data_IF_523054870464
#
_entry.id   IF_523054870464
#
_cell.length_a   1.000
_cell.length_b   1.000
_cell.length_c   1.000
_cell.angle_alpha   90.00
_cell.angle_beta   90.00
_cell.angle_gamma   90.00
#
_symmetry.space_group_name_H-M   'P 1'
#
loop_
_entity.id
_entity.type
_entity.pdbx_description
1 polymer ?
#
# COMPACT_ATOMS: atom_id res chain seq x y z
N UNK A 1 16.73 -7.25 -12.87
CA UNK A 1 16.53 -7.36 -11.47
C UNK A 1 17.13 -6.11 -10.74
N UNK A 2 16.91 -5.05 -10.12
CA UNK A 2 17.80 -4.17 -9.15
C UNK A 2 17.85 -4.46 -8.12
N UNK A 3 19.11 -5.05 -7.56
CA UNK A 3 19.54 -5.17 -5.82
C UNK A 3 19.64 -4.27 -5.19
N UNK A 4 18.45 -3.41 -4.27
CA UNK A 4 19.47 -2.16 -3.75
C UNK A 4 19.80 -3.12 -2.52
N UNK A 5 21.16 -1.81 -2.16
CA UNK A 5 22.29 -2.24 -1.30
C UNK A 5 23.10 -0.82 -0.63
N UNK A 6 21.85 -0.03 -1.21
CA UNK A 6 22.05 1.42 -0.67
C UNK A 6 20.67 1.81 -0.65
N UNK A 7 20.74 3.17 0.47
CA UNK A 7 19.94 3.81 1.16
C UNK A 7 19.61 4.84 -0.20
N UNK A 8 18.06 5.32 -0.88
CA UNK A 8 18.11 6.39 -1.72
C UNK A 8 18.43 7.91 -1.41
N UNK A 9 18.31 7.76 0.14
CA UNK A 9 18.19 9.39 0.80
C UNK A 9 18.92 9.41 1.77
N UNK A 10 19.96 10.26 2.21
CA UNK A 10 20.76 10.51 3.21
C UNK A 10 21.20 10.63 4.60
N UNK A 11 19.46 11.28 4.93
CA UNK A 11 19.41 11.03 6.23
C UNK A 11 17.19 10.79 6.32
N UNK A 12 16.95 10.47 7.51
CA UNK A 12 15.45 10.40 7.43
C UNK A 12 15.08 11.69 7.32
N UNK A 13 15.12 12.98 7.62
CA UNK A 13 15.07 14.71 7.64
C UNK A 13 14.83 14.26 5.84
N UNK A 14 15.85 13.76 5.14
CA UNK A 14 15.45 13.95 3.11
C UNK A 14 14.06 13.43 2.81
N UNK A 15 13.35 12.18 3.85
CA UNK A 15 12.07 11.70 3.50
C UNK A 15 11.32 13.28 3.75
N UNK A 16 10.09 13.62 2.41
CA UNK A 16 9.64 14.56 2.62
C UNK A 16 8.22 14.85 1.25
N UNK A 17 7.63 14.81 2.04
CA UNK A 17 6.29 14.68 1.19
C UNK A 17 6.43 15.33 -0.03
N UNK A 18 6.13 14.96 -0.85
CA UNK A 18 5.82 15.90 -1.97
C UNK A 18 7.23 15.68 -3.60
N UNK A 19 8.02 14.98 -2.66
CA UNK A 19 9.66 15.10 -3.05
C UNK A 19 9.90 13.66 -3.16
N UNK A 20 10.12 13.21 -4.06
CA UNK A 20 10.66 11.58 -4.53
C UNK A 20 11.94 11.98 -5.39
N UNK A 21 13.13 10.96 -4.89
CA UNK A 21 14.84 11.16 -5.60
C UNK A 21 14.24 10.35 -7.03
N UNK A 22 13.44 9.55 -7.46
CA UNK A 22 12.62 8.69 -8.27
C UNK A 22 11.41 9.71 -8.95
N UNK A 23 10.92 10.73 -9.02
CA UNK A 23 9.96 10.93 -9.77
C UNK A 23 9.30 10.33 -10.82
N UNK A 24 8.00 10.12 -10.66
CA UNK A 24 7.03 9.77 -11.98
C UNK A 24 6.53 10.47 -12.70
N UNK A 25 6.37 10.35 -14.25
CA UNK A 25 5.60 11.18 -14.81
C UNK A 25 4.54 9.99 -15.60
N UNK A 26 3.53 10.01 -15.78
CA UNK A 26 2.32 9.01 -16.04
C UNK A 26 1.15 10.05 -16.60
N UNK A 27 0.32 9.09 -17.45
CA UNK A 27 -1.35 9.25 -17.64
C UNK A 27 -1.19 10.69 -18.89
N UNK A 28 -1.99 11.77 -18.14
CA UNK A 28 -1.98 12.95 -19.43
C UNK A 28 -0.96 13.92 -18.89
N UNK A 29 -0.32 13.52 -18.51
CA UNK A 29 1.27 14.58 -18.03
C UNK A 29 1.13 14.58 -16.54
N UNK A 30 0.67 13.62 -15.52
CA UNK A 30 0.57 14.08 -14.65
C UNK A 30 2.01 13.32 -13.49
N UNK A 31 2.39 14.58 -13.15
CA UNK A 31 4.60 14.12 -12.22
C UNK A 31 3.97 14.00 -10.85
N UNK A 32 4.47 13.29 -10.79
CA UNK A 32 4.16 12.37 -9.24
C UNK A 32 5.96 12.92 -8.52
N UNK A 33 6.18 13.09 -7.41
CA UNK A 33 7.21 13.21 -6.54
C UNK A 33 7.88 14.88 -7.12
N UNK A 34 7.49 15.39 -7.53
CA UNK A 34 7.93 16.18 -8.32
C UNK A 34 8.58 17.85 -7.74
N UNK A 35 7.85 17.87 -6.55
CA UNK A 35 8.05 19.06 -5.31
C UNK A 35 6.35 19.70 -4.87
N UNK A 36 5.52 18.71 -5.11
CA UNK A 36 3.83 19.07 -4.09
C UNK A 36 3.47 17.43 -4.39
N UNK A 37 2.52 17.71 -3.53
CA UNK A 37 2.03 16.44 -3.22
C UNK A 37 0.48 16.88 -3.62
N UNK A 38 -0.44 15.46 -4.87
CA UNK A 38 -1.49 15.55 -5.24
C UNK A 38 -2.53 14.29 -4.83
N UNK A 39 -3.53 14.25 -4.52
CA UNK A 39 -4.49 14.00 -4.33
C UNK A 39 -4.56 13.06 -5.26
N UNK A 40 -4.67 11.36 -4.02
CA UNK A 40 -5.45 10.27 -4.92
C UNK A 40 -6.70 9.98 -4.78
N UNK A 41 -7.60 9.86 -5.79
CA UNK A 41 -9.06 9.74 -5.36
C UNK A 41 -10.01 8.36 -5.95
N UNK A 42 -9.83 7.95 -4.70
CA UNK A 42 -10.55 6.18 -4.80
C UNK A 42 -11.77 6.68 -4.54
N UNK A 43 -13.02 5.37 -5.00
CA UNK A 43 -14.06 5.18 -4.86
C UNK A 43 -14.71 3.93 -5.32
N UNK A 44 -15.97 3.55 -4.60
CA UNK A 44 -16.48 2.02 -5.26
C UNK A 44 -17.99 2.04 -5.58
N UNK A 45 -18.30 1.09 -6.13
CA UNK A 45 -19.86 0.93 -6.43
C UNK A 45 -20.84 1.48 -4.78
N UNK A 46 -21.83 1.95 -5.13
CA UNK A 46 -22.73 2.04 -3.71
C UNK A 46 -23.18 0.62 -3.57
N UNK A 47 -23.95 0.59 -2.79
CA UNK A 47 -24.52 -1.16 -2.41
C UNK A 47 -25.47 -1.52 -4.15
N UNK A 48 -24.85 -2.46 -4.87
CA UNK A 48 -25.14 -3.14 -5.61
C UNK A 48 -24.67 -4.52 -5.99
N UNK A 49 -25.57 -5.48 -7.34
CA UNK A 49 -24.74 -6.21 -7.74
C UNK A 49 -23.77 -6.10 -8.95
N UNK A 50 -22.93 -6.45 -8.33
CA UNK A 50 -21.63 -6.61 -10.06
C UNK A 50 -21.78 -7.90 -10.64
N UNK A 51 -22.37 -7.93 -11.59
CA UNK A 51 -23.38 -8.88 -12.50
C UNK A 51 -22.77 -8.14 -14.21
N UNK A 52 -23.38 -9.32 -14.74
CA UNK A 52 -22.71 -8.53 -16.73
C UNK A 52 -24.29 -8.26 -16.57
N UNK A 53 -25.54 -8.44 -16.14
CA UNK A 53 -26.61 -8.22 -16.74
C UNK A 53 -27.02 -6.18 -16.00
N UNK A 54 -26.08 -6.13 -15.32
CA UNK A 54 -25.84 -4.70 -14.76
C UNK A 54 -24.91 -3.62 -15.43
N UNK A 55 -24.53 -4.30 -16.20
CA UNK A 55 -22.96 -3.52 -16.97
C UNK A 55 -23.67 -1.78 -17.15
N UNK A 56 -24.53 -1.92 -17.88
CA UNK A 56 -25.52 -0.36 -17.86
C UNK A 56 -25.73 0.24 -17.20
N UNK A 57 -26.03 -0.09 -15.97
CA UNK A 57 -26.03 0.56 -14.36
C UNK A 57 -24.95 1.46 -14.03
N UNK A 58 -24.08 -0.20 -13.56
CA UNK A 58 -22.56 0.05 -13.10
C UNK A 58 -21.81 1.10 -13.96
N UNK A 59 -21.71 1.29 -15.86
CA UNK A 59 -21.04 2.23 -16.28
C UNK A 59 -21.56 3.21 -15.65
N UNK A 60 -22.41 3.75 -15.98
CA UNK A 60 -23.44 5.05 -15.06
C UNK A 60 -23.27 5.53 -14.02
N UNK A 61 -23.26 4.51 -13.04
CA UNK A 61 -22.89 4.79 -11.61
C UNK A 61 -21.03 5.46 -11.59
N UNK A 62 -19.77 4.83 -12.74
CA UNK A 62 -18.46 5.02 -12.79
C UNK A 62 -18.90 6.53 -13.46
N UNK A 63 -19.79 6.74 -14.54
CA UNK A 63 -19.57 7.84 -15.38
C UNK A 63 -20.20 9.01 -14.41
N UNK A 64 -21.14 8.95 -13.02
CA UNK A 64 -21.21 9.86 -12.20
C UNK A 64 -20.07 10.37 -10.97
N UNK A 65 -19.83 9.56 -10.68
CA UNK A 65 -18.70 9.47 -10.07
C UNK A 65 -17.36 10.16 -10.75
N UNK A 66 -17.08 9.50 -11.56
CA UNK A 66 -15.52 10.06 -11.82
C UNK A 66 -15.69 11.58 -12.73
N UNK A 67 -16.60 11.83 -13.00
CA UNK A 67 -17.27 13.07 -13.91
C UNK A 67 -17.16 14.31 -12.38
N UNK A 68 -18.03 14.25 -11.46
CA UNK A 68 -18.02 14.82 -10.20
C UNK A 68 -16.62 14.84 -9.64
N UNK A 69 -16.03 14.04 -9.95
CA UNK A 69 -14.61 14.13 -8.87
C UNK A 69 -13.63 15.06 -10.02
N UNK A 70 -13.84 14.72 -11.32
CA UNK A 70 -12.93 15.46 -12.63
C UNK A 70 -13.17 17.25 -12.28
N UNK A 71 -14.60 16.66 -12.50
CA UNK A 71 -15.29 18.53 -12.19
C UNK A 71 -15.00 19.47 -10.94
N UNK A 72 -15.10 18.52 -9.89
CA UNK A 72 -14.83 18.76 -8.73
C UNK A 72 -13.19 20.02 -8.65
N UNK A 73 -11.92 18.83 -9.12
CA UNK A 73 -10.88 18.76 -9.15
C UNK A 73 -10.55 20.57 -10.22
N UNK A 74 -11.29 20.58 -11.65
CA UNK A 74 -11.35 21.84 -12.00
C UNK A 74 -11.76 22.76 -11.14
N UNK A 75 -12.86 22.79 -10.33
CA UNK A 75 -13.63 23.38 -10.06
C UNK A 75 -12.66 24.30 -9.07
N UNK A 76 -11.90 23.44 -7.90
CA UNK A 76 -10.72 23.77 -7.16
C UNK A 76 -9.61 24.11 -7.41
N UNK A 77 -9.12 24.72 -8.99
CA UNK A 77 -8.07 24.55 -9.83
C UNK A 77 -6.96 23.78 -9.29
N UNK A 78 -7.03 22.44 -9.16
CA UNK A 78 -5.85 21.51 -9.16
C UNK A 78 -4.99 20.71 -10.13
N UNK A 79 -3.81 21.39 -9.78
CA UNK A 79 -3.21 21.19 -11.17
C UNK A 79 -3.00 19.62 -11.74
N UNK A 80 -3.23 18.55 -10.85
CA UNK A 80 -3.77 17.14 -11.42
C UNK A 80 -3.93 16.04 -10.51
N UNK A 81 -4.49 15.18 -10.62
CA UNK A 81 -4.94 14.46 -10.07
C UNK A 81 -4.61 12.65 -10.47
N UNK A 82 -4.45 11.67 -9.07
CA UNK A 82 -4.29 10.92 -9.28
C UNK A 82 -6.19 9.73 -9.06
N UNK A 83 -6.21 8.95 -10.07
CA UNK A 83 -8.04 8.71 -10.13
C UNK A 83 -7.69 6.82 -9.66
N UNK A 84 -7.45 6.21 -8.78
CA UNK A 84 -7.17 5.02 -8.51
C UNK A 84 -9.16 4.14 -8.70
N UNK A 85 -9.00 2.70 -9.40
CA UNK A 85 -9.63 2.10 -9.97
C UNK A 85 -9.58 0.74 -8.95
N UNK A 86 -10.11 0.36 -7.81
CA UNK A 86 -9.76 -0.69 -7.16
C UNK A 86 -11.24 -1.62 -7.93
N UNK A 87 -10.37 -2.50 -8.25
CA UNK A 87 -11.65 -4.04 -8.42
C UNK A 87 -12.14 -4.47 -7.09
N UNK A 88 -13.46 -4.47 -7.12
CA UNK A 88 -14.03 -5.94 -6.45
C UNK A 88 -13.22 -6.72 -7.01
N UNK A 89 -13.85 -7.88 -6.39
CA UNK A 89 -13.71 -9.45 -6.85
C UNK A 89 -14.19 -9.65 -8.14
N UNK A 90 -15.24 -9.41 -7.85
CA UNK A 90 -16.04 -9.86 -9.58
C UNK A 90 -15.90 -9.24 -10.97
N UNK A 91 -15.24 -7.82 -10.66
CA UNK A 91 -14.12 -6.97 -11.94
C UNK A 91 -13.31 -7.92 -12.06
N UNK A 92 -12.66 -9.10 -11.41
CA UNK A 92 -11.59 -9.59 -11.81
C UNK A 92 -11.79 -10.68 -12.32
N UNK A 93 -13.13 -11.30 -11.80
CA UNK A 93 -13.44 -12.21 -12.29
C UNK A 93 -14.37 -12.60 -13.78
N UNK A 94 -15.01 -11.29 -13.66
CA UNK A 94 -15.93 -11.13 -15.02
C UNK A 94 -15.54 -9.69 -15.58
N UNK A 95 -14.23 -10.73 -16.66
CA UNK A 95 -13.17 -9.59 -17.21
C UNK A 95 -13.80 -8.32 -17.95
N UNK A 96 -15.28 -8.77 -18.39
CA UNK A 96 -15.59 -7.77 -19.48
C UNK A 96 -16.16 -6.68 -18.41
N UNK A 97 -16.76 -6.60 -17.16
CA UNK A 97 -16.91 -5.46 -16.51
C UNK A 97 -15.87 -4.74 -16.11
N UNK A 98 -14.71 -5.11 -15.44
CA UNK A 98 -13.46 -4.59 -14.84
C UNK A 98 -12.74 -4.11 -15.81
N UNK A 99 -13.17 -4.06 -17.73
CA UNK A 99 -12.74 -3.59 -18.31
C UNK A 99 -13.37 -2.63 -19.12
N UNK A 100 -14.72 -2.69 -19.34
CA UNK A 100 -15.83 -1.76 -19.61
C UNK A 100 -15.70 -0.28 -18.50
N UNK A 101 -15.08 -0.48 -17.47
CA UNK A 101 -15.13 0.07 -16.55
C UNK A 101 -14.10 0.98 -16.75
N UNK A 102 -12.75 0.58 -16.69
CA UNK A 102 -11.46 0.97 -17.15
C UNK A 102 -11.74 1.92 -18.18
N UNK A 103 -12.15 1.50 -19.44
CA UNK A 103 -12.49 2.41 -20.20
C UNK A 103 -12.94 3.56 -20.45
N UNK A 104 -14.15 3.20 -19.71
CA UNK A 104 -15.37 4.34 -19.22
C UNK A 104 -14.63 5.36 -18.73
N UNK A 105 -13.95 5.10 -17.45
CA UNK A 105 -13.22 6.19 -16.56
C UNK A 105 -12.14 6.78 -17.58
N UNK A 106 -11.00 5.91 -18.36
CA UNK A 106 -10.06 6.65 -19.37
C UNK A 106 -10.50 7.70 -20.39
N UNK A 107 -12.04 7.39 -20.75
CA UNK A 107 -13.00 8.48 -21.88
C UNK A 107 -13.03 9.81 -20.91
N UNK A 108 -13.61 9.37 -19.97
CA UNK A 108 -13.83 10.59 -19.40
C UNK A 108 -12.99 11.48 -18.92
N UNK A 109 -11.56 11.25 -18.23
CA UNK A 109 -10.27 11.52 -18.05
C UNK A 109 -9.69 12.26 -19.37
N UNK A 110 -9.96 11.47 -20.41
CA UNK A 110 -9.19 12.21 -21.73
C UNK A 110 -10.06 13.72 -21.86
N UNK A 111 -11.45 13.53 -22.09
CA UNK A 111 -12.41 14.30 -22.25
C UNK A 111 -11.82 15.67 -21.30
N UNK A 112 -11.88 15.98 -20.23
CA UNK A 112 -11.23 16.59 -19.09
C UNK A 112 -9.98 17.69 -19.73
N UNK A 113 -8.83 16.47 -19.58
CA UNK A 113 -7.68 16.44 -20.41
C UNK A 113 -7.99 17.48 -21.51
N UNK A 114 -8.58 17.43 -22.58
CA UNK A 114 -9.18 18.07 -24.06
C UNK A 114 -9.42 19.59 -23.66
N UNK A 115 -10.76 19.41 -23.08
CA UNK A 115 -11.25 20.79 -22.29
C UNK A 115 -10.39 21.60 -21.31
N UNK A 116 -9.90 20.98 -20.35
CA UNK A 116 -9.39 22.21 -19.19
C UNK A 116 -8.34 21.70 -18.79
N UNK A 117 -7.44 21.19 -19.47
CA UNK A 117 -5.78 20.90 -19.66
C UNK A 117 -5.77 19.91 -18.36
N UNK A 118 -6.66 19.81 -16.96
CA UNK A 118 -6.73 19.22 -16.09
C UNK A 118 -5.74 17.30 -16.55
N UNK A 119 -4.59 17.97 -15.56
CA UNK A 119 -3.95 16.32 -16.14
C UNK A 119 -3.85 15.24 -14.88
N UNK A 120 -4.16 14.08 -15.34
CA UNK A 120 -4.67 12.85 -14.20
C UNK A 120 -4.10 11.83 -15.03
N UNK A 121 -3.62 10.92 -13.72
CA UNK A 121 -3.59 9.07 -14.21
C UNK A 121 -4.58 8.57 -13.81
N UNK A 122 -4.83 6.93 -14.52
CA UNK A 122 -5.79 5.89 -13.76
C UNK A 122 -4.96 5.13 -13.71
N UNK A 123 -5.03 4.96 -12.27
CA UNK A 123 -4.03 3.67 -11.50
C UNK A 123 -5.47 2.59 -11.30
N UNK A 124 -5.37 1.30 -11.48
CA UNK A 124 -6.32 -0.09 -11.85
C UNK A 124 -5.64 -1.07 -11.02
N UNK A 125 -5.96 -0.97 -9.37
CA UNK A 125 -5.55 -1.96 -8.77
C UNK A 125 -6.26 -3.29 -9.37
N UNK A 126 -5.90 -4.02 -9.60
CA UNK A 126 -6.79 -5.83 -9.66
C UNK A 126 -7.05 -6.53 -8.55
N UNK A 127 -7.92 -6.47 -8.01
CA UNK A 127 -7.96 -7.73 -6.79
C UNK A 127 -7.37 -8.78 -7.43
N UNK A 128 -6.59 -9.50 -6.03
CA UNK A 128 -5.87 -10.90 -5.92
C UNK A 128 -7.31 -11.86 -5.67
N UNK A 129 -7.54 -12.34 -6.70
CA UNK A 129 -8.69 -13.46 -6.48
C UNK A 129 -7.92 -14.37 -5.84
N UNK A 130 -6.34 -14.89 -6.22
CA UNK A 130 -6.19 -16.16 -5.82
C UNK A 130 -6.31 -17.22 -4.77
N UNK A 131 -6.48 -16.35 -3.51
CA UNK A 131 -7.04 -16.97 -2.56
C UNK A 131 -8.76 -17.73 -1.91
N UNK A 132 -9.12 -17.57 -3.58
CA UNK A 132 -10.52 -17.98 -3.68
C UNK A 132 -10.33 -19.86 -3.31
N UNK A 133 -9.45 -20.32 -3.78
CA UNK A 133 -8.84 -22.11 -3.81
C UNK A 133 -8.18 -22.45 -2.00
N UNK A 134 -8.64 -23.15 -1.92
CA UNK A 134 -8.15 -23.22 -0.18
C UNK A 134 -7.42 -24.90 -0.22
N UNK A 135 -6.08 -24.91 -0.20
CA UNK A 135 -5.19 -23.95 -0.27
C UNK A 135 -5.27 -23.38 -1.54
N UNK A 136 -4.25 -21.88 -1.38
CA UNK A 136 -3.80 -21.10 -2.62
C UNK A 136 -3.66 -21.34 -3.64
N UNK A 137 -3.49 -21.61 -4.63
CA UNK A 137 -2.66 -21.62 -5.97
C UNK A 137 -2.18 -20.17 -6.61
N UNK A 138 -0.61 -19.79 -6.02
CA UNK A 138 -0.66 -18.71 -6.04
C UNK A 138 0.10 -18.65 -7.56
N UNK A 139 0.68 -19.92 -8.18
CA UNK A 139 1.49 -20.12 -9.38
C UNK A 139 0.75 -20.47 -10.39
N UNK A 140 -0.51 -21.03 -10.50
CA UNK A 140 -1.49 -21.75 -11.07
C UNK A 140 -2.77 -21.93 -10.87
N UNK A 141 -3.69 -22.84 -12.00
CA UNK A 141 -4.88 -22.08 -11.73
C UNK A 141 -5.82 -20.90 -12.53
N UNK A 142 -7.31 -21.57 -12.47
CA UNK A 142 -7.68 -20.21 -13.39
C UNK A 142 -8.27 -19.04 -12.55
N UNK A 143 -8.23 -18.91 -11.56
CA UNK A 143 -7.67 -17.03 -10.42
C UNK A 143 -6.67 -17.09 -10.65
N UNK A 144 -5.89 -17.35 -10.71
CA UNK A 144 -4.10 -16.99 -11.15
C UNK A 144 -4.21 -16.13 -12.75
N UNK A 145 -4.58 -17.42 -13.59
CA UNK A 145 -4.99 -16.54 -14.88
C UNK A 145 -5.90 -16.00 -15.37
N UNK A 146 -7.10 -15.67 -14.68
CA UNK A 146 -7.76 -14.44 -14.85
C UNK A 146 -7.27 -13.30 -14.36
N UNK A 147 -6.60 -13.48 -13.18
CA UNK A 147 -6.30 -11.97 -12.78
C UNK A 147 -4.99 -11.83 -13.54
N UNK A 148 -3.99 -12.31 -14.19
CA UNK A 148 -3.32 -11.89 -14.62
C UNK A 148 -3.59 -11.44 -16.50
N UNK A 149 -4.91 -12.29 -16.99
CA UNK A 149 -6.16 -11.60 -17.71
C UNK A 149 -6.67 -10.38 -17.53
N UNK A 150 -6.73 -9.73 -16.34
CA UNK A 150 -7.44 -8.67 -16.04
C UNK A 150 -6.43 -7.56 -16.00
N UNK A 151 -4.99 -7.67 -15.53
CA UNK A 151 -4.11 -7.05 -15.46
C UNK A 151 -3.73 -6.51 -17.17
N UNK A 152 -3.71 -7.72 -18.34
CA UNK A 152 -4.19 -7.29 -19.37
C UNK A 152 -4.55 -6.01 -20.30
N UNK A 153 -6.37 -6.50 -20.11
CA UNK A 153 -7.20 -6.33 -20.26
C UNK A 153 -6.96 -4.53 -19.99
N UNK A 154 -7.09 -4.59 -18.42
CA UNK A 154 -7.02 -3.19 -17.81
C UNK A 154 -5.59 -2.36 -18.43
N UNK A 155 -4.57 -2.95 -18.98
CA UNK A 155 -3.60 -2.29 -19.59
C UNK A 155 -4.10 -1.74 -21.07
N UNK A 156 -4.65 -2.69 -21.63
CA UNK A 156 -4.71 -2.57 -23.08
C UNK A 156 -5.92 -1.50 -23.20
N UNK A 157 -7.16 -1.19 -22.11
CA UNK A 157 -8.10 -0.58 -22.07
C UNK A 157 -8.01 0.92 -21.34
N UNK A 158 -7.29 1.87 -21.02
CA UNK A 158 -7.06 2.64 -20.56
C UNK A 158 -6.37 3.11 -19.54
N UNK A 159 -5.43 1.76 -18.03
CA UNK A 159 -5.23 1.74 -17.26
C UNK A 159 -3.33 2.82 -17.47
N UNK A 160 -3.34 3.38 -16.78
CA UNK A 160 -1.67 4.30 -16.76
C UNK A 160 -0.69 3.89 -15.24
N UNK A 161 -1.36 3.03 -14.98
CA UNK A 161 -0.46 2.58 -13.92
C UNK A 161 -1.08 1.26 -13.27
N UNK A 162 -0.34 0.29 -13.16
CA UNK A 162 -1.08 -1.02 -12.33
C UNK A 162 -0.33 -1.67 -11.04
N UNK A 163 -1.51 -1.66 -10.22
CA UNK A 163 -1.12 -1.86 -8.40
C UNK A 163 -2.06 -3.34 -8.30
N UNK A 164 -1.36 -3.77 -7.02
CA UNK A 164 -2.21 -5.57 -6.51
C UNK A 164 -2.04 -5.10 -4.97
N UNK A 165 -3.00 -5.83 -4.45
CA UNK A 165 -2.89 -5.86 -2.75
C UNK A 165 -2.51 -7.63 -2.69
N UNK A 166 -1.27 -7.71 -3.05
CA UNK A 166 -1.49 -9.19 -3.34
C UNK A 166 -1.30 -10.04 -1.88
N UNK A 167 -1.89 -11.38 -2.10
CA UNK A 167 -2.27 -12.14 -0.93
C UNK A 167 -0.90 -13.63 -0.50
N UNK A 168 -0.18 -13.75 -0.96
CA UNK A 168 0.90 -14.52 -0.99
C UNK A 168 1.01 -14.98 0.28
N UNK A 169 1.23 -15.88 1.06
CA UNK A 169 1.76 -16.31 2.29
C UNK A 169 0.88 -15.85 3.66
N UNK A 170 -0.61 -14.83 2.81
CA UNK A 170 -1.79 -14.85 4.28
C UNK A 170 -2.18 -16.06 4.43
N UNK A 171 -2.66 -17.03 4.31
CA UNK A 171 -3.38 -18.52 4.29
C UNK A 171 -2.60 -18.76 5.72
N UNK A 172 -1.06 -18.67 5.78
CA UNK A 172 -0.22 -18.65 6.61
C UNK A 172 -0.40 -17.60 7.65
N UNK A 173 -0.47 -16.31 7.26
CA UNK A 173 -0.40 -15.16 8.36
C UNK A 173 -1.26 -14.86 9.11
N UNK A 174 -2.59 -15.11 8.29
CA UNK A 174 -3.97 -15.27 8.87
C UNK A 174 -4.03 -16.30 10.47
N UNK A 175 -3.49 -17.29 10.71
CA UNK A 175 -3.40 -17.96 11.86
C UNK A 175 -2.31 -17.76 12.68
N UNK A 176 -1.43 -16.77 11.90
CA UNK A 176 -0.02 -17.02 13.39
C UNK A 176 -0.61 -15.85 13.71
N UNK A 177 -1.20 -14.80 13.11
CA UNK A 177 -1.56 -13.42 13.75
C UNK A 177 -2.33 -14.05 14.62
N UNK A 178 -3.36 -14.92 14.61
CA UNK A 178 -4.77 -15.10 15.76
C UNK A 178 -4.26 -15.64 16.84
N UNK A 179 -3.37 -16.48 17.00
CA UNK A 179 -2.21 -17.24 17.50
C UNK A 179 -1.23 -16.25 18.37
N UNK A 180 -0.86 -15.02 17.67
CA UNK A 180 0.22 -14.22 17.98
C UNK A 180 1.52 -15.00 17.76
N UNK A 181 1.83 -15.89 16.84
CA UNK A 181 2.89 -17.06 16.68
C UNK A 181 3.46 -16.29 15.85
N UNK A 182 4.86 -15.56 16.10
CA UNK A 182 6.21 -14.12 15.43
C UNK A 182 7.06 -15.89 14.95
N UNK A 183 6.71 -17.17 14.80
CA UNK A 183 7.50 -18.04 13.74
C UNK A 183 6.98 -18.52 12.60
N UNK A 184 5.53 -18.45 12.96
CA UNK A 184 4.49 -18.57 11.82
C UNK A 184 4.71 -17.17 10.96
N UNK A 185 5.05 -16.31 11.50
CA UNK A 185 4.77 -15.00 10.29
C UNK A 185 6.00 -14.81 10.26
N UNK A 186 7.35 -15.52 10.09
CA UNK A 186 8.27 -15.79 10.02
C UNK A 186 8.59 -16.16 8.70
N UNK A 187 7.78 -17.13 8.58
CA UNK A 187 7.17 -18.05 7.61
C UNK A 187 6.24 -17.67 5.97
N UNK A 188 5.40 -16.76 6.99
CA UNK A 188 4.80 -16.38 6.07
C UNK A 188 5.03 -15.18 5.20
N UNK A 189 5.72 -14.20 6.23
CA UNK A 189 6.81 -12.74 5.85
C UNK A 189 7.84 -12.58 5.39
N UNK A 190 9.17 -13.71 5.83
CA UNK A 190 9.80 -13.84 5.15
C UNK A 190 10.40 -15.03 4.17
N UNK A 191 9.50 -15.86 4.00
CA UNK A 191 9.47 -16.84 3.74
C UNK A 191 8.67 -17.13 2.55
N UNK A 192 7.40 -16.80 2.12
CA UNK A 192 6.36 -17.18 1.15
C UNK A 192 5.88 -15.81 0.39
N UNK A 193 5.78 -14.79 1.14
CA UNK A 193 5.41 -13.71 1.02
C UNK A 193 6.34 -12.72 -0.40
N UNK A 194 7.54 -12.85 -0.17
CA UNK A 194 8.83 -12.56 -1.08
C UNK A 194 8.49 -13.30 -2.27
N UNK A 195 8.86 -14.62 -2.16
CA UNK A 195 8.67 -15.68 -2.85
C UNK A 195 7.75 -15.24 -4.36
N UNK A 196 6.65 -14.78 -3.35
CA UNK A 196 5.06 -14.90 -4.34
C UNK A 196 4.89 -13.36 -4.91
N UNK A 197 5.23 -12.57 -4.00
CA UNK A 197 5.96 -10.87 -4.41
C UNK A 197 6.56 -10.86 -6.30
N UNK A 198 7.83 -12.33 -5.96
CA UNK A 198 8.78 -12.38 -6.84
C UNK A 198 8.15 -12.56 -7.98
N UNK A 199 7.21 -13.45 -7.97
CA UNK A 199 6.76 -14.57 -9.02
C UNK A 199 5.58 -13.33 -10.15
N UNK A 200 4.88 -12.65 -8.78
CA UNK A 200 3.55 -12.12 -9.58
C UNK A 200 4.07 -10.59 -9.79
N UNK A 201 5.04 -10.04 -9.38
CA UNK A 201 5.68 -8.44 -9.87
C UNK A 201 6.46 -8.83 -11.06
N UNK A 202 7.34 -10.04 -11.31
CA UNK A 202 8.05 -10.42 -12.19
C UNK A 202 7.08 -10.36 -13.65
N UNK A 203 5.72 -10.93 -13.46
CA UNK A 203 4.75 -10.87 -14.96
C UNK A 203 3.78 -9.42 -14.47
N UNK A 204 3.48 -8.72 -13.61
CA UNK A 204 3.08 -7.68 -13.85
C UNK A 204 3.68 -6.70 -14.30
N UNK A 205 5.21 -6.61 -14.15
CA UNK A 205 6.49 -5.59 -14.79
C UNK A 205 6.30 -5.54 -16.56
N UNK A 206 5.98 -7.54 -16.87
CA UNK A 206 6.49 -7.69 -18.23
C UNK A 206 5.13 -7.28 -18.84
N UNK A 207 3.70 -7.56 -18.61
CA UNK A 207 2.60 -6.63 -19.04
C UNK A 207 2.60 -5.66 -18.94
N UNK A 208 2.85 -4.56 -18.08
CA UNK A 208 3.07 -3.02 -18.12
C UNK A 208 3.91 -2.45 -19.31
N UNK A 209 4.86 -3.18 -19.10
CA UNK A 209 6.11 -2.88 -20.51
C UNK A 209 5.94 -3.13 -22.04
N UNK A 210 4.89 -4.09 -22.38
CA UNK A 210 4.35 -4.87 -23.44
C UNK A 210 3.33 -3.19 -23.35
N UNK A 211 2.36 -3.08 -22.81
CA UNK A 211 1.47 -1.95 -23.04
C UNK A 211 2.52 -0.65 -22.57
N UNK A 212 3.39 -0.40 -22.77
CA UNK A 212 4.15 0.91 -22.31
C UNK A 212 3.74 1.95 -21.00
N UNK A 213 2.94 1.34 -19.71
CA UNK A 213 1.94 1.40 -18.82
C UNK A 213 3.26 1.81 -17.58
N UNK A 214 2.74 2.35 -16.25
CA UNK A 214 3.78 2.28 -15.26
C UNK A 214 3.33 0.73 -13.89
N UNK A 215 4.09 -0.33 -14.40
CA UNK A 215 3.97 -0.78 -12.64
C UNK A 215 4.26 -0.25 -11.52
N UNK A 216 3.38 0.32 -10.83
CA UNK A 216 3.18 0.88 -10.07
C UNK A 216 3.92 0.39 -8.71
N UNK A 217 3.09 -0.52 -8.16
CA UNK A 217 3.51 -1.16 -6.43
C UNK A 217 2.26 -1.94 -5.59
N UNK A 218 2.74 -2.83 -4.75
CA UNK A 218 2.17 -3.58 -4.08
C UNK A 218 1.60 -2.59 -3.03
N UNK A 219 0.65 -3.53 -1.87
CA UNK A 219 1.02 -3.45 -0.45
C UNK A 219 0.31 -4.61 0.40
N UNK A 220 1.17 -4.64 1.60
CA UNK A 220 1.21 -5.53 2.33
C UNK A 220 -0.27 -5.62 3.27
N UNK A 221 -1.37 -4.74 2.59
CA UNK A 221 -3.06 -4.60 3.01
C UNK A 221 -3.38 -6.01 4.14
N UNK A 222 -2.90 -7.16 3.04
CA UNK A 222 -3.91 -8.61 3.88
C UNK A 222 -3.21 -8.84 4.49
N UNK A 223 -2.11 -8.48 5.59
CA UNK A 223 -0.72 -8.79 6.63
C UNK A 223 -0.87 -7.07 7.12
N UNK A 224 -0.22 -6.69 6.96
CA UNK A 224 0.00 -5.29 8.35
C UNK A 224 -1.21 -4.93 8.34
N UNK A 225 -2.20 -4.45 7.73
CA UNK A 225 -3.45 -3.55 7.85
C UNK A 225 -4.10 -4.51 8.60
N UNK A 226 -4.48 -6.13 8.33
CA UNK A 226 -5.10 -7.21 8.77
C UNK A 226 -4.57 -6.84 10.54
N UNK A 227 -3.52 -7.08 10.54
CA UNK A 227 -2.84 -7.39 11.80
C UNK A 227 -3.18 -5.61 13.01
N UNK A 228 -3.03 -4.60 12.15
CA UNK A 228 -3.76 -3.34 12.80
C UNK A 228 -5.07 -3.57 12.76
N UNK A 229 -6.10 -3.91 12.27
CA UNK A 229 -7.44 -3.56 12.54
C UNK A 229 -7.75 -4.73 13.80
N UNK A 230 -7.03 -6.04 13.68
CA UNK A 230 -7.32 -6.91 14.79
C UNK A 230 -6.31 -6.55 16.50
N UNK A 231 -5.54 -5.70 15.98
CA UNK A 231 -5.35 -4.77 16.99
C UNK A 231 -5.80 -3.71 17.74
N UNK A 232 -6.39 -3.06 16.97
CA UNK A 232 -7.84 -2.01 17.34
C UNK A 232 -8.65 -2.78 17.97
N UNK A 233 -9.26 -3.93 18.16
CA UNK A 233 -10.39 -4.90 18.03
C UNK A 233 -9.62 -5.27 19.12
N UNK A 234 -8.32 -5.36 19.65
CA UNK A 234 -7.99 -5.88 20.84
C UNK A 234 -7.42 -7.63 20.85
N UNK A 235 -7.54 -8.34 19.85
CA UNK A 235 -7.04 -9.66 19.46
C UNK A 235 -5.70 -9.89 19.52
N UNK A 236 -5.29 -9.01 19.08
CA UNK A 236 -3.42 -9.48 18.77
C UNK A 236 -3.00 -7.76 19.88
N UNK A 237 -1.84 -8.55 20.05
CA UNK A 237 -0.82 -6.97 20.80
C UNK A 237 -0.80 -5.80 20.18
N UNK A 238 -0.76 -4.88 20.26
CA UNK A 238 -0.55 -3.68 19.45
C UNK A 238 1.24 -3.57 19.09
N UNK A 239 1.84 -3.59 19.81
CA UNK A 239 3.06 -4.11 19.25
C UNK A 239 3.61 -5.00 18.39
N UNK A 240 2.82 -6.38 18.51
CA UNK A 240 3.12 -7.17 17.28
C UNK A 240 2.26 -6.67 15.87
N UNK A 241 1.54 -6.09 16.26
CA UNK A 241 1.01 -5.55 14.77
C UNK A 241 2.09 -4.40 14.15
N UNK A 242 2.54 -4.06 14.87
CA UNK A 242 3.83 -2.74 14.76
C UNK A 242 5.29 -3.49 13.98
N UNK A 243 5.33 -4.49 14.96
CA UNK A 243 6.49 -5.44 14.04
C UNK A 243 6.04 -5.67 12.85
N UNK A 244 4.93 -6.36 12.32
CA UNK A 244 3.84 -7.23 11.68
C UNK A 244 3.96 -6.21 10.40
N UNK A 245 4.31 -4.99 10.51
CA UNK A 245 4.30 -3.90 9.49
C UNK A 245 5.80 -3.42 8.95
N UNK A 246 6.94 -3.33 10.06
CA UNK A 246 8.23 -3.92 9.97
C UNK A 246 8.66 -4.40 8.90
N UNK A 247 7.97 -5.89 9.12
CA UNK A 247 8.14 -7.21 8.16
C UNK A 247 7.94 -7.04 7.27
N UNK A 248 6.39 -6.50 6.91
CA UNK A 248 6.23 -6.72 5.61
C UNK A 248 6.77 -5.38 4.95
N UNK A 249 7.63 -4.88 4.78
CA UNK A 249 7.73 -3.58 3.92
C UNK A 249 8.94 -4.81 2.92
N UNK A 250 9.14 -5.51 3.66
CA UNK A 250 10.89 -6.73 2.58
C UNK A 250 9.89 -7.05 1.25
N UNK A 251 8.29 -7.65 1.47
CA UNK A 251 7.55 -8.11 0.36
C UNK A 251 7.70 -7.60 -0.47
N UNK A 252 6.57 -5.99 0.25
CA UNK A 252 6.38 -5.00 -0.46
C UNK A 252 7.86 -4.51 -1.89
N UNK A 253 9.19 -4.32 -0.88
CA UNK A 253 9.96 -3.75 -1.65
C UNK A 253 10.81 -4.76 -3.03
N UNK A 254 10.14 -6.11 -2.70
CA UNK A 254 10.49 -7.05 -3.98
C UNK A 254 10.05 -6.96 -5.35
N UNK A 255 8.87 -6.26 -5.02
CA UNK A 255 7.89 -5.39 -6.21
C UNK A 255 8.63 -4.42 -6.77
N UNK A 256 10.14 -3.40 -6.03
CA UNK A 256 10.77 -2.87 -6.97
C UNK A 256 11.35 -3.52 -7.33
N UNK A 257 12.21 -4.59 -6.78
CA UNK A 257 13.46 -5.37 -7.38
C UNK A 257 12.97 -5.77 -8.62
N UNK A 258 12.33 -6.15 -9.10
CA UNK A 258 11.81 -6.97 -9.69
C UNK A 258 11.03 -5.70 -11.31
N UNK A 259 11.07 -4.47 -10.51
CA UNK A 259 11.15 -3.98 -12.22
C UNK A 259 9.96 -2.70 -11.32
N UNK A 260 8.70 -2.51 -10.38
CA UNK A 260 8.19 -1.65 -10.23
C UNK A 260 8.40 -0.56 -9.88
N UNK A 261 7.94 0.96 -10.24
CA UNK A 261 9.20 2.20 -10.21
C UNK A 261 7.78 3.15 -8.97
N UNK A 262 6.85 2.95 -8.50
CA UNK A 262 5.78 3.74 -8.16
C UNK A 262 4.76 4.27 -9.14
N UNK A 263 4.22 5.31 -8.28
CA UNK A 263 3.71 5.34 -7.00
C UNK A 263 3.42 4.23 -5.66
N UNK A 264 3.71 3.81 -4.84
CA UNK A 264 3.04 2.66 -3.91
C UNK A 264 1.59 2.93 -3.95
N UNK A 265 1.09 1.77 -3.75
CA UNK A 265 -0.34 1.31 -2.89
C UNK A 265 -0.39 2.60 -1.91
N UNK A 266 -1.90 3.44 -1.46
CA UNK A 266 -2.37 4.35 -0.56
C UNK A 266 -2.58 3.22 0.56
N UNK A 267 -2.82 2.32 0.96
CA UNK A 267 -3.02 1.55 2.03
C UNK A 267 -1.90 1.12 2.71
N UNK A 268 -0.96 1.29 2.28
CA UNK A 268 0.58 0.92 2.23
C UNK A 268 1.09 1.68 3.25
N UNK A 269 1.41 1.72 4.29
CA UNK A 269 2.13 2.45 5.33
C UNK A 269 3.08 1.98 5.72
N UNK A 270 3.87 0.79 4.89
CA UNK A 270 5.50 0.69 4.96
C UNK A 270 5.89 0.99 3.62
N UNK A 271 5.14 2.15 2.96
CA UNK A 271 5.54 2.85 2.10
C UNK A 271 6.74 3.99 2.51
N UNK A 272 6.57 4.24 3.61
CA UNK A 272 7.88 5.42 4.19
C UNK A 272 9.28 4.70 3.59
N UNK A 273 9.20 3.30 4.11
CA UNK A 273 10.74 2.57 4.04
C UNK A 273 10.72 1.99 2.84
N UNK A 274 9.81 1.96 1.75
CA UNK A 274 10.14 1.67 0.42
C UNK A 274 10.55 3.30 -0.26
N UNK A 275 10.52 4.41 0.09
CA UNK A 275 10.65 5.73 -0.12
C UNK A 275 12.12 5.50 -0.08
N UNK A 276 12.84 5.49 1.19
CA UNK A 276 13.95 5.52 2.23
C UNK A 276 14.87 4.41 1.31
N UNK A 277 14.84 3.50 0.81
CA UNK A 277 15.17 2.35 0.48
C UNK A 277 15.41 2.83 -1.61
N UNK A 278 14.39 2.77 -1.65
CA UNK A 278 14.32 3.05 -3.54
C UNK A 278 14.25 4.28 -4.24
N UNK A 279 13.79 5.48 -3.35
CA UNK A 279 13.55 7.08 -3.88
C UNK A 279 12.43 7.26 -4.74
N UNK A 280 11.29 6.11 -4.40
CA UNK A 280 10.58 6.37 -5.55
C UNK A 280 9.02 7.10 -5.13
N UNK A 281 8.01 7.61 -5.53
CA UNK A 281 7.50 8.41 -4.96
C UNK A 281 6.50 7.21 -4.46
N UNK A 282 5.42 7.69 -3.14
CA UNK A 282 4.86 6.74 -2.12
C UNK A 282 3.28 7.48 -2.35
N UNK A 283 1.86 6.55 -2.51
CA UNK A 283 0.74 7.21 -2.01
C UNK A 283 0.47 6.80 -0.68
N UNK A 284 0.27 7.37 -0.05
CA UNK A 284 -0.13 7.34 1.42
C UNK A 284 -1.70 7.94 1.98
N UNK A 285 -2.46 7.20 2.71
CA UNK A 285 -3.46 7.50 3.37
C UNK A 285 -3.50 7.40 5.26
N UNK A 286 -4.66 8.42 5.63
CA UNK A 286 -4.84 8.83 6.89
C UNK A 286 -6.28 9.53 7.37
N UNK A 287 -5.86 10.77 7.87
CA UNK A 287 -7.48 11.23 8.48
C UNK A 287 -8.33 11.58 7.27
N UNK A 288 -7.98 11.51 6.30
CA UNK A 288 -8.93 12.02 5.09
C UNK A 288 -9.13 10.53 4.60
N UNK A 289 -9.17 9.35 4.78
CA UNK A 289 -9.56 7.95 4.72
C UNK A 289 -10.34 7.65 5.61
N UNK A 290 -10.58 8.35 6.58
CA UNK A 290 -11.95 7.81 7.85
C UNK A 290 -13.28 7.00 7.14
N UNK A 291 -13.07 7.29 6.06
CA UNK A 291 -14.89 7.07 5.15
C UNK A 291 -13.97 5.18 4.78
N UNK A 292 -13.10 5.01 5.09
CA UNK A 292 -12.76 3.67 4.59
C UNK A 292 -12.36 2.88 5.94
N UNK A 293 -11.75 3.25 6.94
CA UNK A 293 -11.34 2.72 8.29
C UNK A 293 -10.55 3.19 9.55
N UNK A 294 -10.66 3.25 9.91
CA UNK A 294 -10.04 4.07 11.50
C UNK A 294 -8.87 3.31 11.51
N UNK A 295 -8.03 4.91 11.87
CA UNK A 295 -6.50 4.34 12.16
C UNK A 295 -5.69 5.28 13.19
N UNK A 296 -4.64 4.95 13.50
CA UNK A 296 -3.70 5.65 14.56
C UNK A 296 -2.70 6.47 13.80
N UNK A 297 -3.15 6.35 12.26
CA UNK A 297 -2.20 6.82 11.13
C UNK A 297 -2.28 8.23 10.53
N UNK A 298 -3.30 9.05 11.37
CA UNK A 298 -4.02 10.56 10.92
C UNK A 298 -3.20 11.15 9.94
N UNK A 299 -2.78 11.98 10.54
CA UNK A 299 -1.43 13.27 10.31
C UNK A 299 -0.14 12.49 10.14
N UNK A 300 0.35 11.65 10.87
CA UNK A 300 2.03 11.19 10.41
C UNK A 300 2.02 11.01 9.15
N UNK A 301 1.10 10.20 8.52
CA UNK A 301 1.29 9.62 7.18
C UNK A 301 1.53 10.61 5.88
N UNK A 302 0.78 11.82 6.19
CA UNK A 302 1.39 12.80 5.70
C UNK A 302 3.03 13.31 5.24
N UNK A 303 3.73 12.77 6.49
CA UNK A 303 5.39 13.77 6.56
C UNK A 303 5.87 12.83 5.13
N UNK A 304 5.39 12.15 4.77
CA UNK A 304 6.84 11.24 3.71
C UNK A 304 5.96 10.89 2.15
N UNK A 305 4.13 11.56 2.17
CA UNK A 305 3.57 11.15 0.88
C UNK A 305 3.80 11.97 -0.43
N UNK A 306 3.70 11.34 -1.58
CA UNK A 306 3.53 12.32 -2.52
C UNK A 306 2.56 12.19 -3.52
N UNK A 307 1.53 10.77 -3.25
CA UNK A 307 -0.04 10.83 -3.56
C UNK A 307 -0.48 10.71 -2.27
N UNK A 308 -1.72 11.45 -1.63
CA UNK A 308 -2.85 11.41 -0.78
C UNK A 308 -4.25 11.00 -1.31
N UNK A 309 -4.49 9.75 -0.12
CA UNK A 309 -6.07 9.09 -0.59
C UNK A 309 -6.70 9.48 0.29
N UNK A 310 -7.99 8.78 -0.12
CA UNK A 310 -8.97 8.59 0.86
C UNK A 310 -9.67 7.06 1.19
N UNK A 311 -8.34 6.14 0.25
CA UNK A 311 -8.43 4.58 1.04
C UNK A 311 -9.91 4.07 -0.33
N UNK A 312 -10.85 4.35 0.07
CA UNK A 312 -12.20 4.01 -0.45
C UNK A 312 -13.53 4.73 0.04
N UNK A 313 -14.35 5.47 -0.93
CA UNK A 313 -15.71 5.24 -0.35
C UNK A 313 -16.49 5.17 -1.76
N UNK A 314 -17.80 4.49 -0.74
CA UNK A 314 -18.71 4.50 -1.79
C UNK A 314 -19.62 5.66 -2.62
N UNK A 315 -20.31 5.05 -3.57
CA UNK A 315 -21.20 6.28 -4.77
C UNK A 315 -22.54 7.15 -3.34
N UNK A 316 -22.16 7.55 -1.80
CA UNK A 316 -23.41 7.78 -1.34
C UNK A 316 -23.58 9.73 -1.44
N UNK A 317 -24.88 9.91 -1.54
CA UNK A 317 -25.17 11.07 -1.35
C UNK A 317 -25.20 11.73 0.18
N UNK A 318 -24.36 12.85 0.04
CA UNK A 318 -24.13 13.56 1.47
C UNK A 318 -24.71 15.30 1.13
N UNK A 319 -24.68 15.86 2.29
CA UNK A 319 -25.57 17.38 2.17
C UNK A 319 -24.85 17.83 0.89
N UNK A 320 -23.36 17.83 0.62
CA UNK A 320 -22.76 19.11 -0.51
C UNK A 320 -22.40 18.44 -2.08
N UNK A 321 -22.72 16.86 -1.96
CA UNK A 321 -22.20 16.28 -3.13
C UNK A 321 -22.29 14.96 -2.75
N UNK A 322 -22.04 13.77 -3.67
CA UNK A 322 -21.78 12.48 -3.61
C UNK A 322 -20.42 12.22 -2.79
N UNK A 323 -20.20 11.47 -2.29
CA UNK A 323 -19.44 11.33 -0.75
C UNK A 323 -17.42 11.60 -1.99
N UNK A 324 -17.86 10.33 -3.12
CA UNK A 324 -16.21 11.01 -4.11
C UNK A 324 -16.07 12.18 -4.17
N UNK A 325 -17.07 13.01 -4.54
CA UNK A 325 -16.75 14.33 -4.99
C UNK A 325 -16.21 15.17 -3.85
N UNK A 326 -16.88 14.89 -2.37
CA UNK A 326 -16.48 15.37 -1.09
C UNK A 326 -14.94 15.08 -0.59
N UNK A 327 -14.76 14.33 -0.98
CA UNK A 327 -13.89 13.24 -0.07
C UNK A 327 -12.44 14.11 -1.00
N UNK A 328 -12.61 14.09 -2.56
CA UNK A 328 -11.77 14.85 -3.51
C UNK A 328 -11.93 16.30 -2.97
N UNK A 329 -12.42 16.87 -2.58
CA UNK A 329 -12.39 18.65 -1.87
C UNK A 329 -11.66 18.50 -0.85
N UNK A 330 -11.90 17.35 0.45
CA UNK A 330 -11.38 17.12 1.31
C UNK A 330 -9.92 16.87 1.27
N UNK A 331 -9.43 15.97 0.58
CA UNK A 331 -7.67 15.43 -0.22
C UNK A 331 -7.16 16.83 -1.28
N UNK A 332 -7.84 17.76 -1.49
CA UNK A 332 -7.55 18.83 -2.48
C UNK A 332 -6.77 19.93 -1.67
N UNK A 333 -7.86 20.27 -0.14
CA UNK A 333 -6.85 21.05 0.67
C UNK A 333 -6.01 20.69 1.43
N UNK A 334 -6.31 19.04 1.91
CA UNK A 334 -4.21 18.65 2.40
C UNK A 334 -3.74 19.04 1.52
N UNK A 335 -3.69 18.35 0.09
CA UNK A 335 -2.55 18.73 -0.39
C UNK A 335 -2.00 20.18 -0.74
N UNK A 336 -2.71 20.96 -0.91
CA UNK A 336 -3.21 22.54 -1.01
C UNK A 336 -1.80 23.11 0.04
N UNK A 337 -2.52 22.12 1.46
CA UNK A 337 -1.91 23.26 2.98
C UNK A 337 -0.25 22.57 2.93
N UNK A 338 0.03 21.34 2.28
CA UNK A 338 1.40 20.61 2.27
C UNK A 338 2.35 21.70 0.99
N UNK A 339 1.42 21.92 -0.31
CA UNK A 339 2.11 22.36 -1.54
C UNK A 339 2.54 24.11 -0.61
N UNK A 340 1.72 24.54 0.13
CA UNK A 340 2.14 26.09 0.63
C UNK A 340 3.05 25.65 1.15
N UNK A 341 3.35 24.77 2.44
CA UNK A 341 4.44 24.95 2.68
C UNK A 341 5.83 24.20 1.90
N UNK A 342 5.85 23.59 1.21
CA UNK A 342 6.96 23.51 0.63
C UNK A 342 7.22 24.51 -0.47
N UNK A 343 6.41 25.80 -0.94
CA UNK A 343 6.76 26.40 -1.86
C UNK A 343 6.87 28.36 -0.84
N UNK A 344 6.58 27.71 0.47
CA UNK A 344 6.98 29.14 1.94
C UNK A 344 8.63 28.47 2.41
N UNK A 345 9.16 27.23 1.80
CA UNK A 345 9.97 26.79 2.28
C UNK A 345 9.99 26.88 4.12
N UNK A 346 8.59 26.02 4.97
CA UNK A 346 7.96 25.35 5.57
C UNK A 346 7.87 24.10 5.46
N UNK A 347 8.75 23.58 4.86
CA UNK A 347 7.84 22.42 5.10
C UNK A 347 8.14 21.30 6.09
N UNK A 348 9.74 21.26 6.69
CA UNK A 348 10.11 21.17 7.23
C UNK A 348 9.27 21.31 9.01
N UNK A 349 8.77 22.56 9.26
CA UNK A 349 7.77 22.89 10.29
C UNK A 349 6.76 21.99 10.29
N UNK A 350 5.65 22.23 9.49
CA UNK A 350 4.31 21.25 8.93
C UNK A 350 4.97 19.57 9.16
N UNK A 351 5.74 19.26 8.74
CA UNK A 351 6.13 17.83 8.49
C UNK A 351 6.62 17.39 10.30
N UNK A 352 7.07 17.98 10.84
CA UNK A 352 7.64 18.31 12.25
C UNK A 352 5.86 18.15 13.03
N UNK A 353 5.20 18.82 13.02
CA UNK A 353 3.81 19.05 13.36
C UNK A 353 2.94 17.93 13.15
N UNK A 354 3.06 17.04 11.36
CA UNK A 354 2.23 15.87 11.37
C UNK A 354 2.92 14.62 12.04
N UNK A 355 4.32 14.96 12.22
CA UNK A 355 5.32 13.37 13.13
C UNK A 355 4.80 13.36 14.84
N UNK A 356 4.43 15.05 15.39
CA UNK A 356 4.64 15.15 16.48
C UNK A 356 2.98 14.89 17.17
N UNK A 357 2.53 15.35 16.20
CA UNK A 357 0.88 15.31 16.70
C UNK A 357 0.37 13.75 17.14
N UNK A 358 1.37 12.52 16.31
CA UNK A 358 0.71 10.98 16.00
C UNK A 358 2.01 9.78 16.81
N UNK A 359 3.38 10.29 16.44
CA UNK A 359 4.35 9.36 16.33
C UNK A 359 4.49 8.55 17.78
N UNK A 360 3.83 9.69 18.93
CA UNK A 360 4.02 9.03 20.18
C UNK A 360 2.55 8.80 21.13
N UNK A 361 1.32 8.43 20.63
CA UNK A 361 0.35 8.04 20.80
C UNK A 361 -0.21 6.77 20.60
N UNK A 362 0.59 6.20 19.50
CA UNK A 362 0.49 4.88 19.00
C UNK A 362 1.70 4.25 18.66
N UNK A 363 2.11 2.91 18.91
CA UNK A 363 3.29 2.20 18.24
C UNK A 363 3.02 2.36 16.66
N UNK A 364 1.76 1.97 16.19
CA UNK A 364 1.71 2.29 14.56
C UNK A 364 2.28 3.21 13.93
N UNK A 365 1.84 4.40 14.98
CA UNK A 365 2.27 5.54 14.40
C UNK A 365 3.95 5.56 14.55
N UNK A 366 3.90 5.07 15.27
CA UNK A 366 5.70 5.14 15.62
C UNK A 366 6.58 4.87 14.56
N UNK A 367 5.97 3.82 14.39
CA UNK A 367 6.92 2.94 13.30
C UNK A 367 7.09 3.32 12.04
N UNK A 368 6.01 3.91 11.69
CA UNK A 368 5.91 4.75 10.37
C UNK A 368 6.53 5.91 10.07
N UNK A 369 7.11 7.08 11.46
CA UNK A 369 8.00 7.99 11.19
C UNK A 369 8.63 8.12 10.48
N UNK A 370 9.23 9.11 9.97
CA UNK A 370 10.14 9.51 9.10
C UNK A 370 11.62 8.53 9.65
N UNK A 371 11.68 9.26 10.65
CA UNK A 371 13.29 8.42 11.66
C UNK A 371 13.29 6.41 11.49
N UNK A 372 12.15 5.94 12.42
CA UNK A 372 11.55 4.65 12.06
C UNK A 372 12.11 4.09 10.56
N UNK A 373 11.30 4.60 9.90
CA UNK A 373 11.40 4.24 8.28
C UNK A 373 12.78 4.14 8.11
N UNK A 374 12.76 5.35 8.20
CA UNK A 374 14.77 5.31 7.71
C UNK A 374 15.74 4.40 8.48
N UNK A 375 15.68 4.07 9.36
CA UNK A 375 16.18 3.12 10.44
C UNK A 375 15.74 1.36 10.03
N UNK A 376 14.68 1.32 9.78
CA UNK A 376 13.59 0.19 9.49
C UNK A 376 14.47 -0.31 8.15
N UNK A 377 14.86 0.78 7.01
CA UNK A 377 14.94 0.64 5.79
C UNK A 377 16.17 0.29 5.87
N UNK A 378 17.31 0.85 6.61
CA UNK A 378 18.39 0.64 6.87
C UNK A 378 19.21 -1.20 7.39
N UNK A 379 17.97 -1.34 8.31
CA UNK A 379 18.32 -2.85 8.66
C UNK A 379 17.90 -3.95 7.81
N UNK A 380 17.03 -3.32 6.83
CA UNK A 380 16.46 -4.19 5.76
C UNK A 380 18.00 -4.27 5.30
N UNK A 381 18.42 -3.38 4.37
CA UNK A 381 19.80 -2.90 3.47
C UNK A 381 20.86 -3.99 4.07
N UNK A 382 21.09 -3.82 5.21
CA UNK A 382 21.97 -4.52 6.02
C UNK A 382 22.08 -6.29 5.94
N UNK A 383 21.37 -6.76 5.25
CA UNK A 383 21.04 -7.88 4.80
C UNK A 383 20.93 -8.63 3.09
N UNK A 384 21.18 -9.55 3.19
CA UNK A 384 20.92 -10.05 1.34
C UNK A 384 19.55 -10.84 1.00
N UNK A 385 19.10 -11.41 2.02
CA UNK A 385 18.16 -12.56 1.89
C UNK A 385 16.92 -11.91 2.12
N UNK A 386 16.00 -12.20 1.32
CA UNK A 386 14.46 -11.42 1.82
C UNK A 386 14.15 -11.97 3.18
N UNK A 387 14.51 -13.42 4.10
CA UNK A 387 14.34 -13.94 5.32
C UNK A 387 14.97 -13.21 6.10
N UNK A 388 16.29 -12.88 5.96
CA UNK A 388 16.87 -12.13 6.95
C UNK A 388 16.47 -10.46 7.38
N UNK A 389 16.21 -10.34 6.20
CA UNK A 389 15.80 -8.63 5.45
C UNK A 389 14.78 -8.65 6.62
N UNK A 390 13.77 -9.58 6.64
CA UNK A 390 12.58 -9.58 6.79
C UNK A 390 12.44 -9.52 9.00
N UNK A 391 13.48 -10.66 9.10
CA UNK A 391 13.58 -10.79 10.69
C UNK A 391 14.70 -9.52 11.07
N UNK A 392 15.21 -8.85 10.25
CA UNK A 392 16.29 -7.48 10.71
C UNK A 392 15.30 -6.51 10.67
N UNK A 393 14.01 -6.28 10.03
CA UNK A 393 13.22 -5.30 10.14
C UNK A 393 12.00 -5.48 11.23
N UNK A 394 11.88 -6.39 11.42
CA UNK A 394 11.30 -6.83 12.82
C UNK A 394 12.08 -6.42 14.10
N UNK A 395 13.38 -6.82 14.62
CA UNK A 395 14.01 -6.55 15.45
C UNK A 395 14.38 -4.83 15.28
N UNK A 396 14.77 -4.37 14.42
CA UNK A 396 14.90 -2.59 14.43
C UNK A 396 13.39 -2.31 14.69
N UNK A 397 12.43 -2.67 14.69
CA UNK A 397 10.78 -2.02 15.04
C UNK A 397 10.77 -2.46 16.47
N UNK A 398 11.54 -3.66 16.86
CA UNK A 398 11.33 -3.67 18.67
C UNK A 398 12.02 -2.91 19.40
N UNK A 399 13.29 -2.55 18.76
CA UNK A 399 14.22 -1.74 19.00
C UNK A 399 13.87 -0.09 19.04
N UNK A 400 12.90 0.32 18.23
CA UNK A 400 12.49 1.27 18.37
C UNK A 400 11.46 1.67 18.88
N UNK A 401 10.39 1.07 19.23
CA UNK A 401 9.02 0.58 20.44
C UNK A 401 9.95 0.74 21.50
N UNK A 402 10.98 -0.02 22.08
CA UNK A 402 11.71 -0.19 23.75
C UNK A 402 12.51 1.37 23.55
N UNK A 403 13.30 2.02 22.77
CA UNK A 403 14.17 3.17 22.58
C UNK A 403 12.83 4.58 23.21
N UNK A 404 11.95 4.22 22.49
CA UNK A 404 10.77 5.50 23.00
C UNK A 404 9.81 4.92 24.00
N UNK A 405 9.72 3.69 24.46
CA UNK A 405 8.84 3.55 25.65
C UNK A 405 10.12 3.99 26.89
N UNK A 406 11.16 3.58 26.87
CA UNK A 406 12.66 3.64 27.76
C UNK A 406 12.90 5.10 27.91
N UNK A 407 12.71 6.01 26.58
CA UNK A 407 13.08 7.75 26.72
C UNK A 407 11.44 8.10 27.32
N UNK A 408 10.33 7.59 27.47
CA UNK A 408 8.90 7.98 28.49
C UNK A 408 8.61 9.02 26.89
N UNK A 409 8.56 8.74 25.98
CA UNK A 409 8.01 9.33 25.04
C UNK A 409 6.56 8.97 24.71
N UNK A 410 7.03 7.23 24.66
CA UNK A 410 5.55 6.25 24.46
C UNK A 410 5.30 5.78 25.65
N UNK A 411 4.11 6.38 25.97
CA UNK A 411 3.66 5.31 26.54
C UNK A 411 2.80 3.83 26.64
N UNK A 412 3.90 3.21 27.07
CA UNK A 412 3.91 1.31 26.66
C UNK A 412 3.24 0.81 27.81
N UNK A 413 2.10 -0.03 27.67
CA UNK A 413 1.90 -0.76 28.91
C UNK A 413 2.53 -1.61 29.60
N UNK A 414 2.29 -2.56 30.82
CA UNK A 414 3.36 -3.22 31.02
C UNK A 414 3.31 -5.10 30.07
N UNK A 415 2.29 -5.04 29.47
CA UNK A 415 1.45 -6.27 29.05
C UNK A 415 2.01 -6.19 27.36
N UNK A 416 2.11 -4.96 27.01
CA UNK A 416 2.88 -4.60 25.56
C UNK A 416 4.02 -4.51 25.70
N UNK A 417 4.85 -4.28 26.61
CA UNK A 417 6.47 -4.39 27.04
C UNK A 417 6.72 -5.63 26.74
N UNK A 418 6.13 -7.01 27.68
CA UNK A 418 6.31 -8.07 27.43
C UNK A 418 6.09 -8.98 26.49
N UNK A 419 4.89 -8.45 25.27
CA UNK A 419 5.22 -8.78 24.43
C UNK A 419 6.24 -8.58 23.46
N UNK A 420 6.31 -7.45 23.61
CA UNK A 420 7.51 -6.96 22.69
C UNK A 420 9.26 -7.62 23.42
N UNK A 421 9.17 -7.89 24.71
CA UNK A 421 10.43 -9.16 24.97
C UNK A 421 10.47 -10.24 23.85
N UNK A 422 8.67 -10.77 23.79
CA UNK A 422 8.70 -12.09 23.74
C UNK A 422 8.91 -12.16 21.97
N UNK A 423 8.74 -11.29 21.64
CA UNK A 423 8.90 -10.98 20.25
C UNK A 423 9.67 -10.84 19.50
N UNK A 424 10.55 -10.25 20.05
CA UNK A 424 12.19 -9.77 20.14
C UNK A 424 13.00 -11.40 20.46
N UNK A 425 12.31 -11.66 21.32
CA UNK A 425 12.98 -13.21 21.43
C UNK A 425 12.79 -14.26 20.72
N UNK A 426 11.84 -14.53 20.16
CA UNK A 426 11.29 -15.74 19.01
C UNK A 426 12.26 -14.73 17.54
N UNK A 427 12.28 -13.88 17.11
CA UNK A 427 12.76 -13.23 16.58
C UNK A 427 14.42 -13.70 16.38
N UNK A 428 15.48 -13.49 17.77
CA UNK A 428 16.68 -13.79 17.74
C UNK A 428 17.10 -15.12 17.34
N UNK A 429 16.04 -15.80 17.96
CA UNK A 429 16.35 -17.86 17.93
C UNK A 429 15.86 -18.08 16.53
N UNK A 430 14.83 -17.66 15.87
CA UNK A 430 14.59 -18.23 14.49
C UNK A 430 15.78 -17.01 13.93
N UNK A 431 16.50 -17.71 13.87
CA UNK A 431 17.46 -17.20 12.38
C UNK A 431 18.07 -18.17 11.33
N UNK A 432 17.68 -19.25 11.17
CA UNK A 432 17.58 -20.38 9.68
C UNK A 432 16.75 -20.45 9.61
N UNK A 433 16.91 -19.69 8.22
CA UNK A 433 15.39 -20.28 7.19
C UNK A 433 15.00 -21.23 6.85
N UNK A 434 16.10 -22.57 6.78
CA UNK A 434 15.76 -23.75 6.62
C UNK A 434 14.90 -24.36 7.72
N UNK A 435 15.23 -23.86 8.83
CA UNK A 435 14.96 -24.52 9.86
C UNK A 435 13.17 -24.13 10.39
N UNK A 436 13.35 -22.59 10.28
CA UNK A 436 11.50 -21.98 10.22
C UNK A 436 10.61 -23.21 8.93
N UNK A 437 11.44 -22.51 7.64
CA UNK A 437 11.08 -23.31 6.63
C UNK A 437 10.06 -24.68 7.46
N UNK A 438 10.92 -25.79 7.92
CA UNK A 438 10.79 -26.91 8.41
C UNK A 438 9.55 -27.13 9.65
N UNK A 439 9.80 -26.12 10.50
CA UNK A 439 8.96 -26.24 11.70
C UNK A 439 7.76 -25.98 11.47
N UNK A 440 7.55 -24.67 10.19
CA UNK A 440 6.27 -24.16 9.64
C UNK A 440 5.97 -24.67 9.03
N UNK A 441 6.48 -25.72 8.41
CA UNK A 441 5.67 -26.72 7.14
C UNK A 441 4.82 -27.99 7.96
N UNK A 442 5.57 -28.32 8.89
CA UNK A 442 5.02 -29.67 10.38
C UNK A 442 3.85 -28.68 10.58
N UNK A 443 3.18 -27.65 11.18
CA UNK A 443 2.67 -26.67 11.64
C UNK A 443 1.41 -26.22 10.59
N UNK A 444 2.13 -25.73 9.80
CA UNK A 444 1.21 -24.48 8.67
C UNK A 444 1.18 -25.25 7.02
N UNK A 445 1.64 -26.82 7.25
CA UNK A 445 2.03 -27.52 5.92
C UNK A 445 0.25 -27.91 4.79
N UNK A 446 -0.74 -27.95 5.31
CA UNK A 446 -1.88 -27.65 5.20
C UNK A 446 -2.70 -26.91 4.71
N UNK A 447 -2.28 -25.60 4.74
CA UNK A 447 -2.63 -24.35 4.50
C UNK A 447 -2.06 -23.54 3.06
N UNK A 448 -1.15 -23.88 2.89
CA UNK A 448 -0.21 -23.76 1.57
C UNK A 448 0.58 -24.82 0.73
N UNK A 449 0.83 -24.87 0.07
CA UNK A 449 1.40 -25.83 -1.39
C UNK A 449 2.85 -25.12 -1.74
N UNK A 450 3.54 -25.36 -1.23
CA UNK A 450 5.29 -25.46 -1.29
C UNK A 450 5.09 -24.86 -2.84
N UNK A 451 4.51 -25.79 -3.72
CA UNK A 451 5.17 -25.29 -5.43
C UNK A 451 4.36 -24.52 -5.67
N UNK A 452 3.44 -23.92 -5.02
CA UNK A 452 2.90 -22.90 -5.54
C UNK A 452 3.96 -21.51 -4.68
N UNK A 453 4.95 -21.35 -4.07
CA UNK A 453 5.88 -20.61 -3.59
C UNK A 453 7.24 -20.81 -4.20
N UNK A 454 7.39 -21.79 -4.92
CA UNK A 454 8.71 -22.68 -5.84
C UNK A 454 9.37 -23.20 -5.07
N UNK A 455 9.18 -23.87 -3.68
CA UNK A 455 9.77 -24.46 -2.95
C UNK A 455 9.85 -25.69 -3.20
#
# INVERSE_FOLDING_TARGET
MTNFSKMAYQSADDLMFGRAKVPVTCGYGLEVGTGMVLPEVNFTLPTMKVEHEQLPAILRQYDDMVSSILQRLVTLGMPGAMIEFEHAPQMTEELEIGTAITAKIRTLMQSFYEKHGLRTALRVTVCDIREKSRPPQMRSGEATEKMFEAFRLSAANGAHLLSIESTGGKEVSDRALMEADVQGLLLALGILAPRDSRFLWQKIVAIANEHKIIPAGDTACAFANTAMILADQRYIPNVLAAVVRAMSAVRTLVGNEVGAVGPTKDCGYEGPVIKAITGCPVSLEGKSAACAHFSHMGNIAMATCDLWSNESVQNVKLLSGHAPEVFTEILTYDCRLMNEALQAGQERALQNLFVSSDAYKSVHALVISPQASFEIAEAILSHQSDFDRTRAAGLQACQIIRDASATGKLPLPDRESAWLDQIEEVLQENADEGKVLEDGSAQFGELFLPKEYGL
#
